data_IF_394850468243
#
_entry.id   IF_394850468243
#
_cell.length_a   1.000
_cell.length_b   1.000
_cell.length_c   1.000
_cell.angle_alpha   90.00
_cell.angle_beta   90.00
_cell.angle_gamma   90.00
#
_symmetry.space_group_name_H-M   'P 1'
#
loop_
_entity.id
_entity.type
_entity.pdbx_description
1 polymer ?
#
# COMPACT_ATOMS: atom_id res chain seq x y z
N UNK A 1 -11.36 -6.46 -13.94
CA UNK A 1 -11.15 -7.37 -12.58
C UNK A 1 -10.50 -7.04 -11.60
N UNK A 2 -10.93 -6.46 -10.17
CA UNK A 2 -10.32 -6.07 -9.34
C UNK A 2 -10.10 -6.82 -8.03
N UNK A 3 -9.23 -7.07 -7.08
CA UNK A 3 -8.47 -7.45 -5.92
C UNK A 3 -9.28 -7.56 -5.33
N UNK A 4 -10.13 -6.79 -5.03
CA UNK A 4 -11.93 -6.39 -3.87
C UNK A 4 -12.72 -7.46 -4.41
N UNK A 5 -12.52 -8.03 -6.04
CA UNK A 5 -13.68 -8.51 -6.21
C UNK A 5 -13.84 -10.32 -5.20
N UNK A 6 -12.70 -10.58 -5.51
CA UNK A 6 -11.97 -12.05 -5.11
C UNK A 6 -12.40 -12.23 -3.52
N UNK A 7 -11.76 -11.42 -2.45
CA UNK A 7 -11.99 -11.61 -1.31
C UNK A 7 -13.72 -10.90 -0.66
N UNK A 8 -13.84 -10.19 -1.78
CA UNK A 8 -15.74 -10.23 -1.10
C UNK A 8 -16.51 -11.33 -1.83
N UNK A 9 -16.14 -11.62 -2.91
CA UNK A 9 -17.07 -12.87 -3.09
C UNK A 9 -16.49 -14.21 -2.51
N UNK A 10 -15.39 -14.46 -1.51
CA UNK A 10 -15.23 -15.14 -0.40
C UNK A 10 -15.45 -14.75 0.84
N UNK A 11 -16.07 -14.20 0.78
CA UNK A 11 -16.20 -13.16 2.24
C UNK A 11 -17.91 -13.99 2.90
N UNK A 12 -18.51 -14.22 1.65
CA UNK A 12 -19.97 -15.03 2.36
C UNK A 12 -19.66 -16.50 2.26
N UNK A 13 -19.78 -17.63 3.12
CA UNK A 13 -19.12 -19.00 3.15
C UNK A 13 -20.15 -19.55 1.87
N UNK A 14 -21.51 -19.22 1.62
CA UNK A 14 -22.25 -19.12 0.70
C UNK A 14 -21.68 -19.40 -0.81
N UNK A 15 -20.94 -18.01 -0.94
CA UNK A 15 -20.50 -17.41 -2.28
C UNK A 15 -18.88 -18.19 -1.91
N UNK A 16 -18.36 -18.59 -1.11
CA UNK A 16 -16.56 -19.39 -1.22
C UNK A 16 -17.34 -20.51 -1.85
N UNK A 17 -18.29 -21.46 -1.51
CA UNK A 17 -18.64 -22.53 -2.12
C UNK A 17 -18.92 -22.63 -3.46
N UNK A 18 -19.18 -21.65 -4.13
CA UNK A 18 -19.67 -21.52 -4.99
C UNK A 18 -17.81 -21.44 -6.24
N UNK A 19 -17.52 -20.80 -5.68
CA UNK A 19 -15.87 -20.98 -6.33
C UNK A 19 -15.14 -22.03 -6.31
N UNK A 20 -15.34 -23.13 -5.45
CA UNK A 20 -15.22 -24.75 -5.63
C UNK A 20 -15.59 -25.59 -6.79
N UNK A 21 -14.79 -25.86 -7.32
CA UNK A 21 -14.69 -27.20 -8.02
C UNK A 21 -15.43 -28.26 -7.41
N UNK A 22 -16.63 -28.88 -7.32
CA UNK A 22 -17.77 -29.35 -6.76
C UNK A 22 -16.64 -30.87 -6.83
N UNK A 23 -16.52 -31.57 -5.30
CA UNK A 23 -15.66 -32.81 -5.42
C UNK A 23 -16.48 -33.98 -6.52
N UNK A 24 -15.54 -34.68 -7.29
CA UNK A 24 -15.84 -35.40 -8.52
C UNK A 24 -16.99 -34.67 -9.61
N UNK A 25 -16.86 -33.31 -9.81
CA UNK A 25 -16.77 -32.20 -10.84
C UNK A 25 -15.37 -32.37 -12.06
N UNK A 26 -15.29 -33.42 -12.93
CA UNK A 26 -14.04 -33.17 -13.50
C UNK A 26 -14.16 -31.88 -14.48
N UNK A 27 -13.18 -30.39 -13.97
CA UNK A 27 -12.95 -29.59 -14.64
C UNK A 27 -12.71 -30.06 -16.12
N UNK A 28 -13.67 -30.34 -16.58
CA UNK A 28 -13.52 -30.81 -18.84
C UNK A 28 -13.57 -30.07 -19.09
N UNK A 29 -13.99 -28.64 -19.10
CA UNK A 29 -14.02 -27.51 -19.78
C UNK A 29 -12.99 -26.69 -19.35
N UNK A 30 -11.89 -26.30 -20.28
CA UNK A 30 -10.42 -25.68 -20.18
C UNK A 30 -11.34 -23.88 -20.07
N UNK A 31 -10.56 -23.27 -19.42
CA UNK A 31 -11.43 -21.92 -19.30
C UNK A 31 -10.75 -21.15 -20.61
N UNK A 32 -12.11 -20.46 -20.66
CA UNK A 32 -12.21 -20.19 -22.76
C UNK A 32 -12.26 -18.17 -22.31
N UNK A 33 -12.69 -17.85 -21.28
CA UNK A 33 -12.60 -16.46 -20.97
C UNK A 33 -11.92 -15.92 -20.40
N UNK A 34 -11.35 -14.43 -20.48
CA UNK A 34 -10.11 -13.61 -20.30
C UNK A 34 -9.88 -13.79 -18.56
N UNK A 35 -11.54 -13.03 -18.50
CA UNK A 35 -12.11 -12.41 -17.23
C UNK A 35 -11.87 -13.79 -16.16
N UNK A 36 -12.77 -15.06 -16.62
CA UNK A 36 -12.64 -16.61 -15.36
C UNK A 36 -11.09 -16.22 -15.21
N UNK A 37 -10.21 -16.95 -16.53
CA UNK A 37 -8.32 -16.88 -15.93
C UNK A 37 -8.19 -16.00 -15.03
N UNK A 38 -8.02 -14.80 -15.05
CA UNK A 38 -7.64 -13.78 -14.55
C UNK A 38 -7.69 -13.77 -12.78
N UNK A 39 -9.42 -13.94 -12.56
CA UNK A 39 -10.12 -14.43 -11.43
C UNK A 39 -9.72 -15.35 -10.91
N UNK A 40 -9.17 -16.42 -11.48
CA UNK A 40 -8.48 -17.96 -11.15
C UNK A 40 -7.12 -18.31 -10.59
N UNK A 41 -6.63 -16.69 -11.52
CA UNK A 41 -4.88 -16.57 -11.27
C UNK A 41 -4.87 -16.09 -9.87
N UNK A 42 -5.58 -14.78 -9.74
CA UNK A 42 -5.86 -14.64 -8.59
C UNK A 42 -6.12 -14.97 -7.09
N UNK A 43 -6.92 -15.77 -7.80
CA UNK A 43 -7.85 -16.84 -6.44
C UNK A 43 -6.08 -17.79 -5.81
N UNK A 44 -5.55 -18.14 -7.07
CA UNK A 44 -4.53 -19.56 -6.64
C UNK A 44 -3.53 -18.61 -5.98
N UNK A 45 -3.39 -17.41 -6.72
CA UNK A 45 -2.07 -16.04 -5.61
C UNK A 45 -2.63 -16.00 -4.55
N UNK A 46 -3.60 -15.60 -4.16
CA UNK A 46 -4.05 -15.74 -3.11
C UNK A 46 -4.00 -16.86 -1.82
N UNK A 47 -4.46 -17.99 -2.25
CA UNK A 47 -4.19 -19.04 -1.50
C UNK A 47 -2.24 -19.68 -1.50
N UNK A 48 -1.96 -19.13 -2.51
CA UNK A 48 -0.46 -19.64 -2.03
C UNK A 48 0.76 -18.52 -1.64
N UNK A 49 -0.18 -17.31 -1.32
CA UNK A 49 0.83 -16.70 -0.50
C UNK A 49 0.28 -16.24 1.13
N UNK A 50 -1.11 -17.47 1.10
CA UNK A 50 -1.91 -17.40 2.76
C UNK A 50 -2.76 -16.71 2.98
N UNK A 51 -3.52 -15.47 1.86
CA UNK A 51 -4.38 -14.36 2.37
C UNK A 51 -5.90 -15.82 2.17
N UNK A 52 -5.75 -16.90 1.42
CA UNK A 52 -7.03 -17.48 1.33
C UNK A 52 -6.66 -19.05 1.83
N UNK A 53 -7.70 -19.86 2.89
CA UNK A 53 -7.22 -21.14 3.54
C UNK A 53 -7.95 -21.59 2.02
N UNK A 54 -7.40 -22.90 2.06
CA UNK A 54 -7.61 -24.10 0.71
C UNK A 54 -9.09 -24.27 1.07
N UNK A 55 -9.67 -24.06 1.53
CA UNK A 55 -11.34 -23.84 1.72
C UNK A 55 -12.19 -22.32 1.54
N UNK A 56 -11.35 -21.35 0.41
CA UNK A 56 -11.53 -20.60 0.32
C UNK A 56 -12.48 -19.61 1.81
N UNK A 57 -11.81 -20.00 2.88
CA UNK A 57 -11.89 -19.05 3.51
C UNK A 57 -11.05 -17.83 4.02
N UNK A 58 -11.34 -16.71 4.71
CA UNK A 58 -10.00 -15.60 4.63
C UNK A 58 -9.33 -15.64 6.10
N UNK A 59 -7.87 -15.90 5.62
CA UNK A 59 -7.26 -15.79 6.66
C UNK A 59 -7.19 -14.45 7.62
N UNK A 60 -6.37 -14.00 8.27
CA UNK A 60 -6.47 -12.87 9.10
C UNK A 60 -5.81 -11.66 8.47
N UNK A 61 -5.10 -11.83 7.53
CA UNK A 61 -4.92 -10.91 6.33
C UNK A 61 -5.37 -10.49 5.48
N UNK A 62 -6.58 -11.93 5.10
CA UNK A 62 -7.11 -11.74 4.10
C UNK A 62 -9.02 -10.85 4.79
N UNK A 63 -8.64 -10.91 6.06
CA UNK A 63 -9.90 -10.38 6.64
C UNK A 63 -9.33 -8.59 6.82
N UNK A 64 -8.21 -8.62 7.14
CA UNK A 64 -7.44 -7.58 7.45
C UNK A 64 -7.76 -6.42 6.24
N UNK A 65 -7.70 -6.96 4.86
CA UNK A 65 -7.31 -6.71 3.75
C UNK A 65 -9.11 -6.28 3.56
N UNK A 66 -9.96 -6.90 3.07
CA UNK A 66 -10.94 -7.00 2.97
C UNK A 66 -11.70 -5.55 3.66
N UNK A 67 -11.56 -5.61 4.88
CA UNK A 67 -12.33 -4.24 5.96
C UNK A 67 -11.63 -3.27 5.41
N UNK A 68 -10.40 -3.10 5.14
CA UNK A 68 -9.31 -1.99 5.12
C UNK A 68 -10.04 -1.80 3.20
N UNK A 69 -10.29 -2.32 2.47
CA UNK A 69 -10.91 -2.45 0.35
C UNK A 69 -12.32 -1.86 1.24
N UNK A 70 -13.03 -2.63 2.15
CA UNK A 70 -14.31 -1.79 2.42
C UNK A 70 -14.68 -0.01 2.93
N UNK A 71 -13.26 0.17 3.63
CA UNK A 71 -13.22 1.62 3.95
C UNK A 71 -12.75 2.59 2.92
N UNK A 72 -11.74 2.04 1.91
CA UNK A 72 -11.16 2.99 1.09
C UNK A 72 -12.49 2.59 0.26
N UNK A 73 -13.38 3.93 -0.42
CA UNK A 73 -13.50 4.07 -1.41
C UNK A 73 -13.46 3.43 -2.53
N UNK A 74 -14.51 3.11 -3.72
CA UNK A 74 -13.91 2.21 -4.80
C UNK A 74 -12.91 2.74 -5.89
N UNK A 75 -12.90 3.89 -6.06
CA UNK A 75 -12.12 4.96 -7.01
C UNK A 75 -10.53 5.13 -6.43
N UNK A 76 -10.28 4.91 -5.13
CA UNK A 76 -8.87 4.63 -4.83
C UNK A 76 -8.47 3.65 -5.15
N UNK A 77 -6.81 3.45 -6.14
CA UNK A 77 -6.67 2.69 -6.82
C UNK A 77 -5.52 1.75 -5.36
N UNK A 78 -5.87 1.90 -4.35
CA UNK A 78 -5.34 1.48 -3.34
C UNK A 78 -5.25 -0.02 -3.21
N UNK A 79 -5.81 -1.23 -3.99
CA UNK A 79 -5.82 -2.47 -3.90
C UNK A 79 -4.54 -2.70 -3.80
N UNK A 80 -3.38 -2.42 -4.72
CA UNK A 80 -1.85 -3.29 -4.89
C UNK A 80 -1.45 -2.52 -3.74
N UNK A 81 -1.73 -0.94 -3.31
CA UNK A 81 -0.79 -0.62 -2.14
C UNK A 81 -1.29 -1.12 -0.66
N UNK A 82 -1.87 -1.49 -0.95
CA UNK A 82 -2.43 -2.12 0.37
C UNK A 82 -2.19 -3.92 1.00
N UNK A 83 -1.83 -4.40 -0.26
CA UNK A 83 -1.57 -6.06 -0.68
C UNK A 83 0.04 -5.90 -0.16
N UNK A 84 0.66 -4.80 -0.53
CA UNK A 84 2.00 -4.55 -0.26
C UNK A 84 2.35 -4.42 1.15
N UNK A 85 1.66 -3.34 1.38
CA UNK A 85 1.60 -3.12 2.49
C UNK A 85 1.36 -4.32 3.82
N UNK A 86 0.49 -4.66 3.54
CA UNK A 86 0.29 -6.00 4.01
C UNK A 86 1.45 -7.14 4.00
N UNK A 87 2.19 -7.51 3.19
CA UNK A 87 3.26 -8.56 2.81
C UNK A 87 4.20 -7.65 3.45
N UNK A 88 4.89 -6.46 3.45
CA UNK A 88 5.89 -5.62 4.47
C UNK A 88 5.18 -5.70 5.53
N UNK A 89 4.28 -5.29 6.42
CA UNK A 89 3.84 -6.09 8.01
C UNK A 89 4.34 -7.21 7.70
N UNK A 90 4.13 -8.10 7.03
CA UNK A 90 4.47 -9.87 7.42
C UNK A 90 5.79 -9.73 7.04
N UNK A 91 6.49 -8.92 6.45
CA UNK A 91 8.10 -9.35 6.50
C UNK A 91 8.73 -8.91 7.29
N UNK A 92 7.92 -7.81 8.13
CA UNK A 92 8.64 -7.33 9.24
C UNK A 92 9.53 -5.98 9.18
N UNK A 93 9.12 -5.69 7.64
CA UNK A 93 9.86 -4.71 6.95
C UNK A 93 9.41 -3.07 7.65
N UNK A 94 8.08 -2.91 8.18
CA UNK A 94 7.54 -1.74 8.63
C UNK A 94 7.65 -1.73 9.72
N UNK A 95 8.45 -0.64 9.81
CA UNK A 95 9.44 -0.34 11.68
C UNK A 95 9.77 0.97 11.23
N UNK A 96 9.25 1.86 12.46
CA UNK A 96 9.77 3.10 12.78
C UNK A 96 11.21 3.61 12.84
N UNK A 97 12.01 1.86 13.19
CA UNK A 97 14.15 2.49 13.54
C UNK A 97 14.38 2.86 12.11
N UNK A 98 15.55 3.00 12.18
CA UNK A 98 16.50 3.42 11.22
C UNK A 98 17.45 2.17 10.75
N UNK A 99 17.86 1.67 9.34
CA UNK A 99 17.96 0.16 8.86
C UNK A 99 19.78 0.16 8.88
N UNK A 100 19.95 0.99 9.10
CA UNK A 100 21.92 1.11 9.21
C UNK A 100 22.25 1.39 10.51
N UNK A 101 21.84 1.75 11.98
CA UNK A 101 21.68 2.66 12.64
C UNK A 101 22.32 3.59 12.71
N UNK A 102 22.63 4.81 11.31
CA UNK A 102 22.85 6.24 11.12
C UNK A 102 21.53 6.58 10.34
N UNK A 103 21.32 7.57 10.94
CA UNK A 103 20.49 8.51 10.10
C UNK A 103 21.26 8.83 8.74
N UNK A 104 20.56 8.14 7.32
CA UNK A 104 20.76 8.71 6.13
C UNK A 104 19.91 10.20 5.86
N UNK A 105 20.31 10.60 4.88
CA UNK A 105 20.06 12.01 3.99
C UNK A 105 18.39 11.79 3.44
N UNK A 106 17.99 12.82 4.05
CA UNK A 106 16.27 12.80 4.07
C UNK A 106 15.46 12.08 4.72
N UNK A 107 16.07 11.91 6.02
CA UNK A 107 15.52 11.42 7.15
C UNK A 107 14.68 12.36 7.62
N UNK A 108 14.10 12.28 9.41
CA UNK A 108 13.32 13.08 9.94
C UNK A 108 13.72 13.80 10.78
N UNK A 109 14.12 15.37 10.09
CA UNK A 109 15.27 16.21 10.54
C UNK A 109 14.55 17.11 12.26
N UNK A 110 13.54 16.93 12.65
CA UNK A 110 13.00 17.83 13.67
C UNK A 110 12.50 16.69 14.93
N UNK A 111 12.46 17.21 16.04
CA UNK A 111 11.48 16.48 17.41
C UNK A 111 12.65 15.48 17.96
N UNK A 112 12.13 14.86 19.35
CA UNK A 112 12.85 13.80 19.84
C UNK A 112 12.84 12.22 19.22
N UNK A 113 13.44 11.70 19.64
CA UNK A 113 13.50 10.16 18.61
C UNK A 113 12.77 9.44 18.63
N UNK A 114 11.72 9.80 19.79
CA UNK A 114 10.01 8.87 19.67
C UNK A 114 9.55 9.28 18.35
N UNK A 115 9.64 10.86 18.23
CA UNK A 115 8.53 11.73 17.51
C UNK A 115 9.57 10.99 15.58
N UNK A 116 10.75 10.97 15.29
CA UNK A 116 11.75 10.63 14.80
C UNK A 116 11.06 9.42 14.20
N UNK A 117 11.08 8.25 14.81
CA UNK A 117 10.41 7.30 14.88
C UNK A 117 9.41 6.84 14.37
N UNK A 118 8.18 7.85 14.61
CA UNK A 118 6.78 7.75 14.09
C UNK A 118 6.48 8.29 13.29
N UNK A 119 7.50 9.44 12.58
CA UNK A 119 7.28 10.07 11.68
C UNK A 119 7.98 9.56 10.56
N UNK A 120 9.23 8.75 10.66
CA UNK A 120 9.95 7.75 9.61
C UNK A 120 8.76 6.74 9.29
N UNK A 121 8.21 6.04 10.51
CA UNK A 121 6.86 5.33 10.09
C UNK A 121 5.81 5.81 9.30
N UNK A 122 5.49 6.57 9.58
CA UNK A 122 4.32 7.74 8.34
C UNK A 122 5.60 7.78 7.06
N UNK A 123 6.52 8.02 6.77
CA UNK A 123 6.95 8.15 5.45
C UNK A 123 7.16 6.79 5.21
N UNK A 124 7.34 5.91 5.99
CA UNK A 124 7.33 4.71 5.36
C UNK A 124 6.16 4.09 4.59
N UNK A 125 4.93 4.25 5.48
CA UNK A 125 3.89 3.85 5.06
C UNK A 125 3.04 4.31 4.11
N UNK A 126 3.61 5.68 3.64
CA UNK A 126 3.07 7.36 2.83
C UNK A 126 3.75 6.51 1.59
N UNK A 127 4.77 6.25 1.28
CA UNK A 127 5.74 5.68 0.51
C UNK A 127 5.50 4.80 -0.20
N UNK A 128 4.24 3.76 -0.06
CA UNK A 128 4.10 2.20 -1.13
C UNK A 128 3.35 2.97 -2.00
N UNK A 129 2.24 4.45 -1.63
CA UNK A 129 1.45 4.69 -2.74
C UNK A 129 2.20 5.83 -3.79
N UNK A 130 1.46 5.51 -4.87
CA UNK A 130 2.39 5.87 -6.07
C UNK A 130 1.96 7.49 -6.23
N UNK A 131 2.21 8.22 -6.56
CA UNK A 131 2.45 10.07 -6.80
C UNK A 131 1.61 10.09 -8.50
N UNK A 132 1.16 10.77 -8.52
CA UNK A 132 0.60 11.20 -9.87
C UNK A 132 1.51 12.70 -10.37
N UNK A 133 2.40 12.60 -11.29
CA UNK A 133 3.12 13.29 -11.79
C UNK A 133 2.78 13.93 -13.24
N UNK A 134 3.55 14.86 -13.49
CA UNK A 134 3.16 16.07 -14.31
C UNK A 134 4.69 15.32 -15.29
N UNK A 135 4.41 15.23 -16.82
CA UNK A 135 5.65 14.98 -17.57
C UNK A 135 6.58 16.69 -17.76
N UNK A 136 7.36 16.33 -16.09
CA UNK A 136 8.46 17.39 -16.21
C UNK A 136 9.56 16.79 -15.82
N UNK A 137 10.31 17.50 -16.75
CA UNK A 137 12.10 17.02 -15.98
C UNK A 137 12.57 17.27 -14.37
N UNK A 138 13.01 16.72 -13.52
CA UNK A 138 13.27 16.33 -12.56
C UNK A 138 14.45 17.55 -11.86
N UNK A 139 13.79 18.21 -10.49
CA UNK A 139 14.68 19.42 -9.82
C UNK A 139 14.90 18.60 -8.18
N UNK A 140 14.54 18.31 -7.47
CA UNK A 140 14.07 18.24 -6.18
C UNK A 140 15.27 17.03 -5.45
N UNK A 141 15.53 17.34 -4.11
CA UNK A 141 16.43 16.48 -3.39
C UNK A 141 15.77 14.76 -3.63
N UNK A 142 16.54 14.23 -3.45
CA UNK A 142 16.70 12.35 -2.62
C UNK A 142 16.82 12.15 -1.74
N UNK A 143 15.78 11.54 -1.00
CA UNK A 143 15.74 10.58 0.54
C UNK A 143 16.62 9.53 0.03
N UNK A 144 17.81 9.45 1.00
CA UNK A 144 18.47 7.99 0.98
C UNK A 144 17.67 7.50 1.96
N UNK A 145 17.13 7.40 2.84
CA UNK A 145 15.99 6.25 3.51
C UNK A 145 15.28 5.95 2.75
N UNK A 146 13.98 6.84 2.36
CA UNK A 146 13.56 6.18 1.58
C UNK A 146 13.73 5.42 0.27
N UNK A 147 14.95 5.95 -0.05
CA UNK A 147 15.56 4.87 -1.14
C UNK A 147 15.67 3.40 -1.26
N UNK A 148 16.40 3.23 0.36
CA UNK A 148 16.48 1.66 0.71
C UNK A 148 15.24 1.39 1.17
N UNK A 149 14.28 2.03 1.95
CA UNK A 149 12.65 1.53 2.00
C UNK A 149 12.48 1.27 0.51
N UNK A 150 12.05 1.71 -0.72
CA UNK A 150 11.57 1.62 -1.69
C UNK A 150 12.57 0.59 -2.60
N UNK A 151 13.48 0.05 -1.76
CA UNK A 151 14.25 -1.12 -2.62
C UNK A 151 13.26 -2.42 -1.80
N UNK A 152 12.89 -2.42 -0.77
CA UNK A 152 12.36 -3.69 -0.23
C UNK A 152 10.89 -3.01 -1.55
N UNK A 153 10.62 -2.55 -1.72
CA UNK A 153 9.17 -2.08 -2.24
C UNK A 153 8.85 -3.12 -3.73
N UNK A 154 9.98 -2.41 -4.28
CA UNK A 154 10.21 -2.98 -5.57
C UNK A 154 10.67 -4.27 -5.77
N UNK A 155 11.57 -4.64 -5.01
CA UNK A 155 12.02 -6.36 -5.13
C UNK A 155 10.96 -6.80 -4.41
N UNK A 156 9.73 -6.58 -3.45
CA UNK A 156 8.55 -7.50 -3.30
C UNK A 156 7.40 -7.52 -4.05
N UNK A 157 7.21 -6.08 -4.97
CA UNK A 157 6.43 -6.07 -6.38
C UNK A 157 6.88 -7.04 -7.11
N UNK A 158 8.25 -6.93 -7.66
CA UNK A 158 8.98 -7.42 -8.58
C UNK A 158 8.26 -9.28 -8.44
N UNK A 159 8.87 -9.57 -7.21
CA UNK A 159 8.63 -11.02 -6.71
C UNK A 159 7.09 -11.40 -6.82
N UNK A 160 6.36 -10.59 -6.49
CA UNK A 160 4.28 -10.95 -6.28
C UNK A 160 3.98 -11.05 -8.28
N UNK A 161 4.49 -9.84 -8.83
CA UNK A 161 4.70 -9.96 -10.44
C UNK A 161 5.22 -11.38 -10.96
N UNK A 162 6.09 -11.69 -10.34
CA UNK A 162 6.83 -12.82 -11.29
C UNK A 162 6.02 -14.24 -10.49
N UNK A 163 5.34 -14.10 -9.49
CA UNK A 163 4.74 -15.31 -9.01
C UNK A 163 3.43 -15.54 -9.31
N UNK A 164 2.78 -14.18 -9.97
CA UNK A 164 1.44 -13.69 -10.86
C UNK A 164 1.37 -14.85 -11.92
N UNK A 165 2.92 -14.57 -12.97
CA UNK A 165 3.00 -14.72 -14.40
C UNK A 165 3.21 -15.96 -14.41
N UNK A 166 3.84 -16.66 -13.22
CA UNK A 166 4.64 -18.54 -12.85
C UNK A 166 2.78 -19.08 -13.26
N UNK A 167 2.29 -18.40 -11.97
CA UNK A 167 1.22 -18.97 -11.74
C UNK A 167 0.03 -18.72 -13.01
N UNK A 168 0.19 -18.23 -13.86
CA UNK A 168 -0.54 -18.15 -15.07
C UNK A 168 -0.21 -19.03 -15.84
N UNK A 169 1.44 -18.98 -16.22
CA UNK A 169 2.08 -20.11 -16.58
C UNK A 169 1.69 -21.34 -16.39
N UNK A 170 1.73 -22.06 -15.28
CA UNK A 170 1.63 -23.05 -14.81
C UNK A 170 -0.28 -23.60 -14.92
N UNK A 171 -1.11 -22.33 -15.22
CA UNK A 171 -2.22 -22.80 -15.21
C UNK A 171 -2.26 -22.98 -17.39
N UNK A 172 -2.09 -22.65 -18.06
CA UNK A 172 -1.26 -22.59 -19.33
C UNK A 172 -0.97 -24.03 -19.29
N UNK A 173 0.06 -24.38 -18.90
CA UNK A 173 1.18 -25.80 -18.71
C UNK A 173 -0.03 -27.12 -18.25
N UNK A 174 -0.82 -26.96 -17.38
CA UNK A 174 -1.52 -27.68 -17.29
C UNK A 174 -2.81 -28.05 -18.16
N UNK A 175 -3.07 -27.20 -19.02
CA UNK A 175 -4.19 -27.41 -20.11
C UNK A 175 -5.52 -27.31 -19.30
N UNK A 176 -5.33 -26.03 -18.18
CA UNK A 176 -6.47 -26.01 -17.36
C UNK A 176 -7.32 -24.47 -17.95
N UNK A 177 -6.65 -24.38 -18.91
CA UNK A 177 -7.24 -23.17 -19.77
C UNK A 177 -6.65 -23.25 -21.20
N UNK A 178 -7.60 -23.00 -22.42
CA UNK A 178 -7.22 -23.11 -23.84
C UNK A 178 -5.50 -22.12 -24.08
N UNK A 179 -4.72 -23.06 -24.73
CA UNK A 179 -3.52 -22.49 -24.99
C UNK A 179 -3.48 -22.28 -26.54
N UNK A 180 -3.90 -22.53 -27.33
CA UNK A 180 -4.39 -21.99 -28.87
C UNK A 180 -5.51 -20.09 -28.62
N UNK A 181 -4.45 -19.04 -28.06
CA UNK A 181 -5.31 -17.97 -28.11
C UNK A 181 -4.27 -17.05 -27.97
N UNK A 182 -4.92 -15.48 -29.29
CA UNK A 182 -4.17 -14.63 -29.10
C UNK A 182 -4.35 -13.52 -28.29
N UNK A 183 -4.98 -13.87 -27.12
CA UNK A 183 -5.25 -12.45 -26.16
C UNK A 183 -4.28 -12.85 -24.39
N UNK A 184 -2.74 -13.37 -24.70
CA UNK A 184 -1.98 -13.65 -24.06
C UNK A 184 -1.30 -12.50 -23.39
N UNK A 185 -1.29 -11.37 -24.20
CA UNK A 185 -0.93 -9.69 -23.77
C UNK A 185 -2.22 -9.49 -23.10
N UNK A 186 -3.38 -9.16 -23.46
CA UNK A 186 -4.62 -8.54 -22.60
C UNK A 186 -4.54 -9.76 -21.66
N UNK A 187 -4.72 -10.65 -20.86
CA UNK A 187 -4.19 -11.11 -19.90
C UNK A 187 -3.24 -10.56 -19.05
N UNK A 188 -1.90 -10.69 -19.85
CA UNK A 188 -0.56 -9.81 -18.66
C UNK A 188 -1.00 -8.37 -18.09
N UNK A 189 -1.22 -7.64 -19.17
CA UNK A 189 -2.11 -6.35 -18.83
C UNK A 189 -3.49 -6.45 -17.72
N UNK A 190 -3.86 -7.38 -18.02
CA UNK A 190 -5.05 -7.37 -16.51
C UNK A 190 -4.70 -8.15 -14.94
N UNK A 191 -3.04 -8.64 -14.98
CA UNK A 191 -2.13 -9.13 -14.11
C UNK A 191 -2.21 -7.97 -13.08
N UNK A 192 -2.27 -7.94 -12.01
CA UNK A 192 -1.69 -7.11 -10.84
C UNK A 192 -0.37 -6.52 -10.71
N UNK A 193 -0.17 -5.53 -9.84
CA UNK A 193 1.53 -5.17 -9.71
C UNK A 193 2.14 -4.48 -11.27
N UNK A 194 1.20 -4.31 -12.48
CA UNK A 194 1.79 -3.75 -13.37
C UNK A 194 2.85 -2.77 -13.51
N UNK A 195 2.15 -1.63 -12.28
CA UNK A 195 3.15 -0.14 -12.47
C UNK A 195 4.24 -0.61 -11.52
N UNK A 196 5.72 -0.31 -11.82
CA UNK A 196 6.45 -0.73 -10.78
C UNK A 196 6.13 0.77 -9.79
N UNK A 197 6.62 0.59 -8.67
CA UNK A 197 6.66 1.85 -7.68
C UNK A 197 7.66 2.57 -8.31
N UNK A 198 7.46 3.02 -9.21
CA UNK A 198 8.41 5.01 -9.87
C UNK A 198 10.14 4.96 -9.48
N UNK A 199 11.11 3.75 -9.34
CA UNK A 199 11.81 3.88 -9.41
C UNK A 199 12.79 5.09 -9.68
N UNK A 200 12.27 6.21 -11.09
CA UNK A 200 13.10 7.38 -11.44
C UNK A 200 12.22 8.56 -10.80
N UNK A 201 11.11 8.66 -10.81
CA UNK A 201 9.91 9.99 -10.46
C UNK A 201 9.87 9.54 -8.77
N UNK A 202 9.36 8.26 -8.02
CA UNK A 202 9.03 8.31 -6.74
C UNK A 202 9.47 7.97 -5.56
N UNK A 203 10.77 8.00 -6.12
CA UNK A 203 12.19 7.83 -4.61
C UNK A 203 11.87 9.18 -4.20
N UNK A 204 12.31 10.14 -5.16
CA UNK A 204 12.04 11.72 -4.75
C UNK A 204 11.31 12.47 -3.88
N UNK A 205 10.09 11.66 -4.86
CA UNK A 205 8.83 12.23 -4.20
C UNK A 205 8.01 11.53 -4.40
N UNK A 206 8.00 10.65 -3.26
CA UNK A 206 6.92 9.49 -2.76
C UNK A 206 5.44 10.52 -1.76
N UNK A 207 4.73 10.14 -1.81
CA UNK A 207 3.49 10.48 -0.67
C UNK A 207 4.49 10.53 1.17
N UNK A 208 5.28 9.94 1.20
CA UNK A 208 6.02 10.18 2.23
C UNK A 208 7.41 11.97 2.05
N UNK A 209 7.87 11.52 0.62
CA UNK A 209 8.62 12.97 0.98
C UNK A 209 7.99 14.53 0.83
N UNK A 210 5.89 14.09 0.47
CA UNK A 210 5.49 15.14 0.49
C UNK A 210 5.19 14.91 1.98
N UNK A 211 4.49 14.33 2.59
CA UNK A 211 4.54 14.21 3.96
C UNK A 211 5.27 14.95 4.97
N UNK A 212 6.89 14.51 4.88
CA UNK A 212 7.81 14.93 5.53
C UNK A 212 7.91 16.38 5.44
N UNK A 213 7.45 17.01 4.33
CA UNK A 213 7.59 18.30 3.46
C UNK A 213 6.84 19.02 4.26
N UNK A 214 5.51 18.68 4.22
CA UNK A 214 4.24 19.05 5.41
C UNK A 214 4.47 19.54 6.52
N UNK A 215 5.31 18.57 7.18
CA UNK A 215 5.34 17.86 8.54
C UNK A 215 6.39 19.10 9.14
N UNK A 216 7.50 19.35 8.26
CA UNK A 216 8.73 19.79 8.51
C UNK A 216 8.24 21.35 8.44
N UNK A 217 7.39 21.78 7.15
CA UNK A 217 7.29 23.02 7.39
C UNK A 217 5.47 23.62 8.39
N UNK A 218 5.13 22.60 8.64
CA UNK A 218 4.19 22.73 10.10
C UNK A 218 5.19 23.14 11.31
N UNK A 219 5.84 22.26 11.68
CA UNK A 219 6.42 22.33 12.85
C UNK A 219 7.67 23.59 12.39
N UNK A 220 8.43 23.75 11.72
CA UNK A 220 8.93 25.01 11.40
C UNK A 220 8.08 26.32 11.57
N UNK A 221 6.46 26.44 11.18
CA UNK A 221 6.12 27.43 10.94
C UNK A 221 5.52 27.25 12.38
N UNK A 222 5.29 26.47 13.59
CA UNK A 222 5.14 26.57 15.09
C UNK A 222 6.08 26.32 15.94
N UNK A 223 6.88 27.46 15.45
CA UNK A 223 8.17 27.72 16.42
C UNK A 223 8.81 26.17 16.33
N UNK A 224 9.11 25.38 16.03
CA UNK A 224 10.05 24.05 16.15
C UNK A 224 9.40 23.40 17.04
N UNK A 225 8.02 23.67 17.08
CA UNK A 225 7.27 22.74 18.20
C UNK A 225 6.37 22.25 17.58
N UNK A 226 5.60 21.03 17.98
CA UNK A 226 4.82 20.46 17.46
C UNK A 226 3.34 20.57 17.61
N UNK A 227 2.43 20.58 17.13
CA UNK A 227 1.18 20.93 16.64
C UNK A 227 0.31 19.78 17.72
N UNK A 228 0.12 20.50 19.01
CA UNK A 228 -0.65 19.60 20.37
C UNK A 228 -1.89 19.42 19.83
N UNK A 229 -3.00 20.94 19.48
CA UNK A 229 -4.49 21.16 19.41
C UNK A 229 -4.42 21.10 17.81
N UNK A 230 -5.35 20.46 17.27
CA UNK A 230 -5.59 20.67 15.83
C UNK A 230 -6.61 22.13 15.51
N UNK A 231 -7.17 22.49 16.58
CA UNK A 231 -8.13 23.59 16.86
C UNK A 231 -7.49 24.92 17.40
N UNK A 232 -5.87 24.94 17.85
CA UNK A 232 -5.40 25.91 17.93
C UNK A 232 -5.16 27.28 17.32
N UNK A 233 -5.63 28.50 17.72
CA UNK A 233 -5.83 29.68 16.60
C UNK A 233 -4.15 29.64 16.12
N UNK A 234 -4.39 30.16 14.71
CA UNK A 234 -3.62 30.07 13.71
C UNK A 234 -2.95 28.96 12.77
N UNK A 235 -3.21 27.55 13.44
CA UNK A 235 -2.75 26.34 13.29
C UNK A 235 -3.75 26.04 11.24
N UNK A 236 -4.82 26.18 11.45
CA UNK A 236 -5.81 26.38 9.99
C UNK A 236 -4.97 27.09 9.14
N UNK A 237 -4.69 28.30 9.35
CA UNK A 237 -3.74 29.10 8.42
C UNK A 237 -1.66 28.81 8.01
N UNK A 238 -1.57 28.25 9.50
CA UNK A 238 -0.28 27.41 9.01
C UNK A 238 -0.63 26.05 7.94
N UNK A 239 -1.68 25.21 8.26
CA UNK A 239 -1.75 24.23 7.34
C UNK A 239 -1.91 24.57 5.90
N UNK A 240 -2.40 25.74 5.39
CA UNK A 240 -2.80 26.28 4.22
C UNK A 240 -1.87 27.23 3.48
N UNK A 241 -1.16 27.93 4.20
CA UNK A 241 0.37 27.96 3.62
C UNK A 241 1.45 26.73 3.51
N UNK A 242 1.33 25.91 4.60
CA UNK A 242 1.99 24.71 3.94
C UNK A 242 1.73 23.88 2.75
N UNK A 243 0.46 23.69 2.30
CA UNK A 243 -0.37 23.07 1.45
C UNK A 243 0.56 24.45 0.44
N UNK A 244 0.68 25.45 -0.11
CA UNK A 244 0.65 26.35 -1.09
C UNK A 244 2.74 26.54 -1.06
N UNK A 245 3.45 26.11 0.05
CA UNK A 245 5.13 26.02 0.20
C UNK A 245 5.08 24.28 -0.73
N UNK A 246 4.05 23.65 -0.28
CA UNK A 246 3.98 22.12 -0.94
C UNK A 246 3.90 21.89 -2.90
N UNK A 247 2.97 22.92 -3.04
CA UNK A 247 2.55 23.46 -4.73
C UNK A 247 3.88 24.01 -5.09
N UNK A 248 4.26 24.98 -4.12
CA UNK A 248 5.89 25.55 -4.88
C UNK A 248 7.10 24.80 -5.28
N UNK A 249 7.17 23.64 -4.05
CA UNK A 249 8.49 22.85 -4.02
C UNK A 249 8.10 22.41 -4.83
N UNK A 250 7.60 21.46 -5.31
CA UNK A 250 6.93 20.29 -6.17
C UNK A 250 6.37 20.54 -7.35
N UNK A 251 6.20 21.76 -8.13
CA UNK A 251 5.81 22.26 -9.49
C UNK A 251 5.39 20.75 -10.64
N UNK A 252 6.41 19.56 -10.26
CA UNK A 252 6.37 18.47 -11.29
C UNK A 252 4.82 17.42 -10.57
N UNK A 253 4.05 17.53 -9.26
CA UNK A 253 2.77 16.65 -9.15
C UNK A 253 1.89 17.32 -9.14
N UNK A 254 0.52 16.17 -9.60
CA UNK A 254 -0.61 16.89 -10.03
C UNK A 254 -1.13 16.99 -8.82
N UNK A 255 -1.63 18.38 -8.21
CA UNK A 255 -2.51 18.71 -7.49
C UNK A 255 -1.94 18.29 -6.29
N UNK A 256 -0.83 18.97 -5.87
CA UNK A 256 -0.04 18.70 -4.23
C UNK A 256 -1.19 18.08 -3.47
N UNK A 257 -2.53 19.21 -3.09
CA UNK A 257 -3.26 19.11 -2.02
C UNK A 257 -3.82 17.62 -1.84
N UNK A 258 -4.31 17.54 -2.48
CA UNK A 258 -5.21 16.54 -3.53
C UNK A 258 -4.39 14.80 -2.85
N UNK A 259 -2.93 14.92 -3.45
CA UNK A 259 -2.50 13.97 -3.22
C UNK A 259 -1.31 13.47 -1.22
N UNK A 260 -1.24 15.00 -0.99
CA UNK A 260 -1.33 14.41 0.75
C UNK A 260 -2.52 14.09 1.70
N UNK A 261 -4.07 14.68 1.06
CA UNK A 261 -5.23 13.89 1.49
C UNK A 261 -5.27 12.47 1.27
N UNK A 262 -5.01 12.24 -0.04
CA UNK A 262 -4.61 10.72 -0.38
C UNK A 262 -4.08 9.54 0.21
N UNK A 263 -2.54 10.62 0.79
CA UNK A 263 -1.79 10.00 1.78
C UNK A 263 -2.38 9.44 3.18
N UNK A 264 -3.13 10.77 3.43
CA UNK A 264 -3.57 10.23 4.81
C UNK A 264 -4.73 9.57 4.56
N UNK A 265 -5.50 9.21 3.64
CA UNK A 265 -6.70 8.56 3.52
C UNK A 265 -6.40 7.19 3.66
N UNK A 266 -4.83 6.39 2.89
CA UNK A 266 -4.00 5.59 2.66
C UNK A 266 -3.44 5.27 4.08
N UNK A 267 -3.11 6.18 5.31
CA UNK A 267 -2.87 5.84 6.08
C UNK A 267 -3.73 5.70 7.32
N UNK A 268 -4.82 5.98 7.11
CA UNK A 268 -6.39 5.49 7.85
C UNK A 268 -7.16 4.06 8.05
N UNK A 269 -6.75 4.21 6.49
CA UNK A 269 -7.08 2.51 5.66
C UNK A 269 -6.06 1.45 6.28
N UNK A 270 -4.79 1.80 6.16
CA UNK A 270 -3.82 0.75 6.04
C UNK A 270 -3.13 0.64 7.72
N UNK A 271 -3.01 1.79 8.33
CA UNK A 271 -1.96 1.71 9.07
C UNK A 271 -3.60 1.44 10.22
N UNK A 272 -4.61 2.49 10.52
CA UNK A 272 -6.05 2.20 11.55
C UNK A 272 -6.65 0.77 11.24
N UNK A 273 -7.02 0.85 10.00
CA UNK A 273 -7.98 -0.30 9.95
C UNK A 273 -7.69 -1.71 9.78
N UNK A 274 -6.43 -1.92 9.09
CA UNK A 274 -6.11 -3.45 8.43
C UNK A 274 -4.75 -3.48 9.66
N UNK A 275 -3.76 -2.68 10.56
CA UNK A 275 -3.52 -3.10 12.07
C UNK A 275 -4.27 -3.36 13.08
N UNK A 276 -5.74 -2.80 13.19
CA UNK A 276 -6.47 -2.97 14.28
C UNK A 276 -7.28 -4.61 13.92
N UNK A 277 -7.85 -4.38 12.89
CA UNK A 277 -7.99 -6.05 12.46
C UNK A 277 -7.43 -6.75 12.55
N UNK A 278 -5.91 -7.03 12.29
CA UNK A 278 -4.73 -7.81 13.02
C UNK A 278 -4.25 -8.02 14.04
N UNK A 279 -4.47 -7.05 14.70
CA UNK A 279 -4.62 -6.91 15.78
C UNK A 279 -5.58 -7.69 17.04
N UNK A 280 -6.30 -7.75 16.46
CA UNK A 280 -8.12 -8.61 17.05
C UNK A 280 -7.54 -9.98 16.75
N UNK A 281 -7.33 -10.40 15.93
CA UNK A 281 -6.77 -11.62 14.99
C UNK A 281 -5.36 -12.18 15.88
N UNK A 282 -4.58 -11.17 16.02
CA UNK A 282 -3.58 -11.67 17.01
C UNK A 282 -2.06 -12.37 16.12
N UNK A 283 -2.45 -11.42 14.67
CA UNK A 283 -1.57 -11.64 13.36
C UNK A 283 -0.05 -10.90 13.81
N UNK A 284 0.05 -10.37 14.29
CA UNK A 284 1.01 -9.38 14.40
C UNK A 284 1.61 -8.86 15.33
N UNK A 285 2.82 -8.44 15.60
CA UNK A 285 3.54 -8.75 16.53
C UNK A 285 3.13 -7.21 17.52
N UNK A 286 2.34 -7.43 18.81
CA UNK A 286 2.03 -6.16 19.85
C UNK A 286 3.19 -4.84 20.15
N UNK A 287 4.16 -4.98 19.58
CA UNK A 287 4.90 -4.40 19.57
C UNK A 287 4.78 -3.33 18.41
N UNK A 288 4.60 -4.02 17.07
CA UNK A 288 4.37 -3.02 15.93
C UNK A 288 3.07 -2.21 15.99
N UNK A 289 2.22 -2.43 16.46
CA UNK A 289 0.73 -1.97 16.62
C UNK A 289 1.02 -0.63 17.41
N UNK A 290 1.87 -0.71 18.77
CA UNK A 290 2.41 0.11 19.70
C UNK A 290 3.12 0.90 18.93
N UNK A 291 3.60 0.86 17.83
CA UNK A 291 4.36 1.81 17.06
C UNK A 291 3.27 2.68 15.90
N UNK A 292 2.47 2.01 15.86
CA UNK A 292 1.59 2.19 14.63
C UNK A 292 0.41 3.73 15.69
N UNK A 293 -0.37 2.73 16.96
CA UNK A 293 -0.92 3.81 17.48
C UNK A 293 -0.47 5.45 18.32
N UNK A 294 1.33 4.80 18.47
CA UNK A 294 2.21 6.33 18.83
C UNK A 294 2.09 7.10 17.56
N UNK A 295 2.25 6.59 16.53
CA UNK A 295 2.09 7.42 15.18
C UNK A 295 1.04 7.96 15.13
N UNK A 296 -0.03 7.66 15.65
CA UNK A 296 -1.30 7.86 14.84
C UNK A 296 -1.37 9.43 15.90
N UNK A 297 -1.49 8.95 17.15
CA UNK A 297 -1.38 9.92 17.74
C UNK A 297 -0.64 10.89 17.87
N UNK A 298 0.62 10.92 17.48
CA UNK A 298 1.71 11.90 16.93
C UNK A 298 0.89 12.54 15.05
N UNK A 299 0.31 11.96 14.99
CA UNK A 299 0.26 12.32 13.04
C UNK A 299 -1.90 13.09 13.15
N UNK A 300 -2.43 12.53 14.71
CA UNK A 300 -3.46 13.05 14.48
C UNK A 300 -4.59 14.80 14.69
N UNK A 301 -3.23 15.11 15.43
CA UNK A 301 -3.30 17.10 15.36
C UNK A 301 -2.77 17.72 14.13
N UNK A 302 -1.68 16.80 13.56
CA UNK A 302 -1.04 17.56 12.38
C UNK A 302 -2.20 17.62 11.21
N UNK A 303 -2.97 16.09 10.98
CA UNK A 303 -4.19 16.30 10.05
C UNK A 303 -5.34 17.10 9.93
#
# INVERSE_FOLDING_TARGET
IDFALCPGTTAMEKQAACTRVRPGATSLIPLDKKDEMVANVIWHFLELRGFLLKTHNHSPMAQAMHSAIRQAHLNDKFQDSLHLFLELVRAGVMHGRLWSGRAFSGGPSFGTDDEKSCMLLVMHTLSIVPLNFKSVPWSVLLSQELLVFNSFIRSLSCALRMLLEVTTLNMLLRSDACQARDDLLDIALSLLFQGEVNTGFGVALSHGVLAKVYLDALTHLNNQQRVCDPNAEGVREAKAMVLEICEETFPGVKSPQMEVERGFQFWDVAALTAMRQLHSEQAVLPELIDQFKAAEAWLGPMR
#
